data_IF_394312077571
#
_entry.id   IF_394312077571
#
_cell.length_a   1.000
_cell.length_b   1.000
_cell.length_c   1.000
_cell.angle_alpha   90.00
_cell.angle_beta   90.00
_cell.angle_gamma   90.00
#
_symmetry.space_group_name_H-M   'P 1'
#
loop_
_entity.id
_entity.type
_entity.pdbx_description
1 polymer ?
#
# COMPACT_ATOMS: atom_id res chain seq x y z
N UNK A 1 5.10 11.77 33.20
CA UNK A 1 4.79 11.92 34.66
C UNK A 1 3.13 12.19 34.09
N UNK A 2 1.93 10.77 34.54
CA UNK A 2 0.48 11.48 34.23
C UNK A 2 0.37 12.49 35.56
N UNK A 3 -0.48 13.43 35.13
CA UNK A 3 -1.34 14.07 35.87
C UNK A 3 -2.51 13.35 36.92
N UNK A 4 -2.42 14.15 38.01
CA UNK A 4 -4.00 13.39 38.52
C UNK A 4 -4.98 13.76 37.25
N UNK A 5 -5.13 15.05 36.93
CA UNK A 5 -6.14 15.63 35.87
C UNK A 5 -6.48 14.33 34.98
N UNK A 6 -4.91 14.02 34.04
CA UNK A 6 -4.98 13.04 33.03
C UNK A 6 -5.28 11.46 33.54
N UNK A 7 -5.18 11.06 34.71
CA UNK A 7 -4.96 9.90 35.57
C UNK A 7 -6.89 9.92 35.71
N UNK A 8 -7.74 10.94 36.27
CA UNK A 8 -8.91 10.78 35.84
C UNK A 8 -9.57 10.38 34.66
N UNK A 9 -9.45 10.76 33.75
CA UNK A 9 -9.87 10.65 32.64
C UNK A 9 -9.49 9.30 31.77
N UNK A 10 -8.19 8.89 32.32
CA UNK A 10 -7.77 7.89 31.60
C UNK A 10 -8.60 6.85 32.05
N UNK A 11 -8.25 6.62 33.42
CA UNK A 11 -9.19 5.63 34.26
C UNK A 11 -10.74 5.67 34.20
N UNK A 12 -11.59 6.56 33.94
CA UNK A 12 -12.61 6.48 33.48
C UNK A 12 -13.12 6.16 32.17
N UNK A 13 -12.16 6.75 30.81
CA UNK A 13 -12.34 5.74 29.76
C UNK A 13 -12.08 4.15 29.75
N UNK A 14 -11.14 3.96 30.27
CA UNK A 14 -10.75 2.49 31.20
C UNK A 14 -11.49 1.62 31.30
N UNK A 15 -12.24 2.03 32.53
CA UNK A 15 -13.07 1.53 33.45
C UNK A 15 -14.31 1.47 32.81
N UNK A 16 -14.85 2.35 31.95
CA UNK A 16 -16.11 2.13 31.14
C UNK A 16 -16.34 1.28 30.59
N UNK A 17 -15.16 0.86 29.82
CA UNK A 17 -14.55 -0.17 28.27
C UNK A 17 -14.69 -1.43 29.19
N UNK A 18 -14.15 -1.32 30.08
CA UNK A 18 -14.37 -2.89 30.58
C UNK A 18 -15.32 -2.96 31.80
N UNK A 19 -15.69 -2.85 32.32
CA UNK A 19 -17.19 -2.74 32.79
C UNK A 19 -18.18 -2.59 31.62
N UNK A 20 -18.64 -1.96 30.78
CA UNK A 20 -19.56 -2.70 29.45
C UNK A 20 -18.91 -4.46 28.73
N UNK A 21 -17.80 -4.43 28.84
CA UNK A 21 -17.49 -6.12 28.89
C UNK A 21 -17.33 -6.87 29.95
N UNK A 22 -17.41 -6.78 31.07
CA UNK A 22 -17.57 -7.62 32.08
C UNK A 22 -18.89 -7.48 32.79
N UNK A 23 -19.63 -7.11 32.12
CA UNK A 23 -21.47 -6.51 32.64
C UNK A 23 -21.20 -6.48 34.21
N UNK A 24 -19.83 -5.90 35.05
CA UNK A 24 -20.02 -5.69 36.26
C UNK A 24 -19.06 -4.59 36.63
N UNK A 25 -19.09 -3.82 37.88
CA UNK A 25 -18.04 -2.86 38.14
C UNK A 25 -16.95 -3.35 38.04
N UNK A 26 -15.60 -2.88 38.23
CA UNK A 26 -13.74 -2.99 38.21
C UNK A 26 -13.75 -3.00 39.32
N UNK A 27 -13.35 -4.00 40.45
CA UNK A 27 -12.76 -3.74 42.09
C UNK A 27 -11.92 -2.78 41.97
N UNK A 28 -11.84 -1.26 43.06
CA UNK A 28 -10.68 -0.41 43.06
C UNK A 28 -10.25 -1.13 43.83
N UNK A 29 -8.41 -0.53 43.50
CA UNK A 29 -7.37 -0.69 44.72
C UNK A 29 -7.12 0.40 45.80
N UNK A 30 -7.43 -0.04 47.22
CA UNK A 30 -7.53 1.79 47.79
C UNK A 30 -6.57 2.24 47.56
N UNK A 31 -5.60 2.49 47.43
CA UNK A 31 -4.54 3.43 46.28
C UNK A 31 -5.31 3.92 45.44
N UNK A 32 -5.79 3.36 44.86
CA UNK A 32 -6.89 4.20 43.66
C UNK A 32 -7.95 5.27 44.02
N UNK A 33 -8.40 4.52 44.93
CA UNK A 33 -9.62 5.27 45.51
C UNK A 33 -8.89 6.43 46.29
N UNK A 34 -7.77 6.54 46.91
CA UNK A 34 -6.96 7.76 47.69
C UNK A 34 -6.41 8.77 46.52
N UNK A 35 -5.85 7.92 45.10
CA UNK A 35 -6.12 9.09 44.40
C UNK A 35 -7.46 9.78 43.86
N UNK A 36 -8.19 8.97 43.58
CA UNK A 36 -9.67 9.45 42.95
C UNK A 36 -10.11 10.51 43.85
N UNK A 37 -10.11 10.36 45.37
CA UNK A 37 -10.26 11.35 46.46
C UNK A 37 -9.72 12.60 46.03
N UNK A 38 -8.69 12.66 46.03
CA UNK A 38 -7.84 13.30 45.78
C UNK A 38 -7.43 14.59 44.65
N UNK A 39 -8.27 14.28 43.70
CA UNK A 39 -8.28 15.31 42.56
C UNK A 39 -8.50 16.57 42.45
N UNK A 40 -9.19 17.13 43.54
CA UNK A 40 -9.75 18.83 43.92
C UNK A 40 -8.53 19.27 44.56
N UNK A 41 -7.38 18.61 45.24
CA UNK A 41 -6.76 19.08 45.84
C UNK A 41 -5.14 19.98 45.12
N UNK A 42 -4.90 19.06 44.27
CA UNK A 42 -3.50 19.21 43.08
C UNK A 42 -3.85 18.66 42.22
N UNK A 43 -4.50 19.09 40.51
CA UNK A 43 -4.97 18.47 39.88
C UNK A 43 -3.77 18.33 38.79
N UNK A 44 -2.95 18.89 38.77
CA UNK A 44 -1.55 19.26 37.96
C UNK A 44 -0.11 18.59 38.79
N UNK A 45 -0.54 17.43 39.96
CA UNK A 45 0.33 16.90 40.58
C UNK A 45 0.53 15.36 40.07
N UNK A 46 1.67 15.07 39.57
CA UNK A 46 1.72 14.02 39.13
C UNK A 46 1.54 12.48 40.20
N UNK A 47 0.39 11.55 39.79
CA UNK A 47 0.19 10.38 40.06
C UNK A 47 1.41 10.27 40.88
N UNK A 48 0.96 8.66 42.17
CA UNK A 48 1.99 7.76 42.22
C UNK A 48 2.09 6.75 41.29
N UNK A 49 3.38 6.06 41.89
CA UNK A 49 4.02 4.80 40.27
C UNK A 49 3.00 3.85 40.25
N UNK A 50 2.56 3.06 41.53
CA UNK A 50 1.32 2.59 41.56
C UNK A 50 0.08 2.18 41.29
N UNK A 51 -0.52 3.61 40.71
CA UNK A 51 -1.55 4.26 40.18
C UNK A 51 -1.18 4.40 38.49
N UNK A 52 0.16 4.96 38.20
CA UNK A 52 0.61 4.50 36.58
C UNK A 52 0.19 3.17 36.33
N UNK A 53 0.77 2.19 37.47
CA UNK A 53 0.64 0.92 36.87
C UNK A 53 -0.25 -0.03 36.78
N UNK A 54 -1.41 0.65 37.45
CA UNK A 54 -2.80 0.32 37.79
C UNK A 54 -3.10 0.57 36.15
N UNK A 55 -3.10 2.18 35.86
CA UNK A 55 -3.39 2.07 34.34
C UNK A 55 -2.94 1.66 33.13
N UNK A 56 -1.39 1.16 33.52
CA UNK A 56 -0.88 0.65 32.40
C UNK A 56 -1.66 -0.92 32.10
N UNK A 57 -2.54 -1.86 33.55
CA UNK A 57 -2.41 -2.81 33.38
C UNK A 57 -3.89 -3.13 33.10
N UNK A 58 -4.81 -1.57 32.99
CA UNK A 58 -5.93 -1.10 32.82
C UNK A 58 -6.11 -1.37 31.04
N UNK A 59 -5.15 -0.50 30.73
CA UNK A 59 -4.64 -0.43 29.34
C UNK A 59 -4.38 -1.54 28.56
N UNK A 60 -3.92 -2.80 29.10
CA UNK A 60 -3.47 -3.86 28.17
C UNK A 60 -4.92 -4.09 28.62
N UNK A 61 -6.00 -4.16 28.93
CA UNK A 61 -7.18 -5.40 29.05
C UNK A 61 -8.10 -4.46 27.98
N UNK A 62 -7.71 -3.62 27.44
CA UNK A 62 -8.60 -2.49 26.34
C UNK A 62 -7.56 -3.05 24.86
N UNK A 63 -8.54 -3.76 24.30
CA UNK A 63 -7.43 -3.78 22.59
C UNK A 63 -7.95 -2.74 21.95
N UNK A 64 -7.49 -2.47 20.45
CA UNK A 64 -7.43 -1.19 19.89
C UNK A 64 -8.77 -1.12 19.63
N UNK A 65 -9.50 -1.78 19.16
CA UNK A 65 -10.62 -1.94 18.69
C UNK A 65 -11.84 -1.61 19.94
N UNK A 66 -11.70 -2.14 20.87
CA UNK A 66 -12.73 -1.40 21.90
C UNK A 66 -12.29 -0.09 22.37
N UNK A 67 -11.44 0.54 22.52
CA UNK A 67 -10.87 1.88 22.98
C UNK A 67 -10.88 2.47 21.54
N UNK A 68 -11.30 2.16 19.81
CA UNK A 68 -11.79 3.03 18.79
C UNK A 68 -13.43 3.15 18.70
N UNK A 69 -13.86 2.14 19.13
CA UNK A 69 -15.54 1.77 18.97
C UNK A 69 -15.90 2.85 20.04
N UNK A 70 -15.52 2.71 21.35
CA UNK A 70 -15.90 3.58 22.14
C UNK A 70 -15.46 4.95 22.21
N UNK A 71 -14.49 5.88 22.00
CA UNK A 71 -14.23 6.96 21.39
C UNK A 71 -14.93 7.62 20.44
N UNK A 72 -15.11 6.85 19.53
CA UNK A 72 -16.10 7.39 18.45
C UNK A 72 -17.79 7.57 18.81
N UNK A 73 -18.06 6.53 19.65
CA UNK A 73 -19.30 6.49 20.24
C UNK A 73 -19.72 7.33 21.74
N UNK A 74 -18.88 7.51 22.26
CA UNK A 74 -19.16 8.81 23.13
C UNK A 74 -18.61 9.80 22.47
N UNK A 75 -18.28 10.54 21.42
CA UNK A 75 -17.67 11.78 21.02
C UNK A 75 -16.31 12.32 21.63
N UNK A 76 -15.49 11.49 22.29
CA UNK A 76 -14.56 11.91 23.64
C UNK A 76 -13.69 13.08 23.26
N UNK A 77 -13.78 14.23 24.05
CA UNK A 77 -13.13 15.82 23.43
C UNK A 77 -11.53 15.75 23.83
N UNK A 78 -11.06 16.68 23.17
CA UNK A 78 -9.50 16.68 22.66
C UNK A 78 -8.61 17.21 23.97
N UNK A 79 -8.73 17.43 25.05
CA UNK A 79 -8.36 17.30 26.51
C UNK A 79 -8.22 15.73 26.13
N UNK A 80 -9.03 14.79 26.85
CA UNK A 80 -8.72 13.48 26.61
C UNK A 80 -8.01 12.66 25.52
N UNK A 81 -8.23 12.84 24.59
CA UNK A 81 -7.34 12.22 23.55
C UNK A 81 -6.23 12.59 23.53
N UNK A 82 -5.92 13.45 24.05
CA UNK A 82 -4.11 14.25 24.26
C UNK A 82 -3.50 13.15 25.63
N UNK A 83 -4.45 13.16 26.26
CA UNK A 83 -4.54 12.45 27.62
C UNK A 83 -4.05 11.15 27.79
N UNK A 84 -4.49 10.24 26.71
CA UNK A 84 -4.43 9.01 26.17
C UNK A 84 -3.34 8.82 25.32
N UNK A 85 -3.16 9.94 24.34
CA UNK A 85 -1.73 9.77 23.65
C UNK A 85 -0.47 10.06 24.37
N UNK A 86 -0.76 10.98 24.88
CA UNK A 86 0.44 11.19 26.14
C UNK A 86 0.79 10.01 26.95
N UNK A 87 0.02 8.95 27.60
CA UNK A 87 0.28 7.92 28.49
C UNK A 87 0.69 7.01 27.34
N UNK A 88 0.00 6.90 26.50
CA UNK A 88 0.91 5.51 25.83
C UNK A 88 1.67 5.81 25.14
N UNK A 89 2.18 7.26 24.38
CA UNK A 89 3.27 7.51 24.01
C UNK A 89 4.97 7.70 24.93
N UNK A 90 4.33 7.90 26.44
CA UNK A 90 5.12 8.46 27.66
C UNK A 90 5.10 6.97 28.22
N UNK A 91 5.09 5.72 28.08
CA UNK A 91 5.08 4.60 28.95
C UNK A 91 6.65 4.09 28.11
N UNK A 92 7.00 4.01 29.49
CA UNK A 92 8.69 3.30 29.72
C UNK A 92 9.18 1.49 29.05
N UNK A 93 7.86 1.19 28.72
CA UNK A 93 7.49 -0.04 28.13
C UNK A 93 6.51 -0.29 27.14
N UNK A 94 6.63 0.13 25.92
CA UNK A 94 5.60 -0.32 24.94
C UNK A 94 5.47 -1.64 24.73
N UNK A 95 3.58 -2.26 24.59
CA UNK A 95 3.66 -3.21 23.95
C UNK A 95 2.89 -3.23 23.08
N UNK A 96 3.24 -4.00 22.07
CA UNK A 96 2.40 -3.92 20.69
C UNK A 96 1.34 -3.29 20.19
N UNK A 97 -0.28 -3.60 21.26
CA UNK A 97 -1.19 -2.80 21.06
C UNK A 97 -0.90 -1.36 21.45
N UNK A 98 0.16 -0.88 21.81
CA UNK A 98 0.15 0.97 22.13
C UNK A 98 0.32 1.52 20.38
N UNK A 99 0.98 0.91 20.06
CA UNK A 99 1.26 1.37 18.68
C UNK A 99 0.61 1.56 17.77
N UNK A 100 -0.54 0.46 18.16
CA UNK A 100 -1.80 0.48 17.17
C UNK A 100 -3.06 1.21 17.66
N UNK A 101 -3.02 1.55 19.08
CA UNK A 101 -3.71 2.74 19.82
C UNK A 101 -2.92 4.16 19.21
N UNK A 102 -1.88 4.05 19.37
CA UNK A 102 -1.08 5.73 19.28
C UNK A 102 -1.72 6.10 18.06
N UNK A 103 -1.30 5.10 17.10
CA UNK A 103 -1.26 5.68 15.85
C UNK A 103 -2.63 5.89 15.27
N UNK A 104 -3.63 5.29 15.97
CA UNK A 104 -5.01 5.46 15.59
C UNK A 104 -5.20 6.82 16.52
N UNK A 105 -5.22 7.06 17.27
CA UNK A 105 -5.55 8.36 18.53
C UNK A 105 -5.27 9.81 17.44
N UNK A 106 -3.79 9.32 17.60
CA UNK A 106 -2.84 10.64 16.84
C UNK A 106 -3.63 11.01 15.40
N UNK A 107 -3.96 9.90 14.61
CA UNK A 107 -4.56 10.11 13.38
C UNK A 107 -6.34 10.86 13.50
N UNK A 108 -6.76 10.04 14.69
CA UNK A 108 -7.95 10.21 14.85
C UNK A 108 -8.35 11.86 15.81
N UNK A 109 -7.47 12.35 16.35
CA UNK A 109 -7.54 13.63 16.86
C UNK A 109 -7.09 15.05 15.80
N UNK A 110 -5.99 14.62 14.78
CA UNK A 110 -5.96 15.47 14.16
C UNK A 110 -6.64 15.58 12.75
N UNK A 111 -7.61 14.35 12.52
CA UNK A 111 -8.96 14.51 11.59
C UNK A 111 -9.81 15.04 12.06
N UNK A 112 -10.43 15.26 13.24
CA UNK A 112 -10.64 15.78 13.94
C UNK A 112 -11.01 17.40 14.13
N UNK A 113 -9.93 17.65 14.22
CA UNK A 113 -9.28 19.39 14.03
C UNK A 113 -8.98 19.76 12.71
N UNK A 114 -8.80 18.93 11.45
CA UNK A 114 -8.77 19.41 9.92
C UNK A 114 -10.46 19.40 9.66
N UNK A 115 -11.38 18.39 10.18
CA UNK A 115 -12.70 18.55 9.92
C UNK A 115 -13.62 20.31 10.51
N UNK A 116 -13.02 20.24 12.07
CA UNK A 116 -12.82 21.88 12.59
C UNK A 116 -12.90 23.27 12.15
N UNK A 117 -10.98 22.79 11.25
CA UNK A 117 -10.64 23.85 10.65
C UNK A 117 -11.01 24.10 9.63
N UNK A 118 -11.38 23.07 8.54
CA UNK A 118 -11.95 22.82 7.42
C UNK A 118 -10.65 23.13 6.34
N UNK A 119 -9.46 23.06 7.08
CA UNK A 119 -8.21 23.13 6.45
C UNK A 119 -6.69 22.25 6.38
N UNK A 120 -5.93 21.55 5.66
CA UNK A 120 -5.32 20.88 5.51
C UNK A 120 -4.02 20.78 6.98
N UNK A 121 -3.86 20.16 7.69
CA UNK A 121 -3.14 20.44 8.87
C UNK A 121 -1.71 20.29 8.36
N UNK A 122 -1.18 19.18 7.12
CA UNK A 122 -0.18 18.58 6.34
C UNK A 122 0.70 17.92 7.17
N UNK A 123 2.06 18.65 7.92
CA UNK A 123 2.97 18.00 8.75
C UNK A 123 2.77 18.49 10.17
N UNK A 124 2.43 17.81 11.46
CA UNK A 124 1.83 18.19 12.40
C UNK A 124 2.95 18.22 13.51
N UNK A 125 4.22 18.70 12.96
CA UNK A 125 5.19 18.31 14.28
C UNK A 125 5.15 19.17 15.42
N UNK A 126 4.86 20.36 14.85
CA UNK A 126 4.96 21.04 16.09
C UNK A 126 4.34 21.09 17.20
N UNK A 127 2.67 20.75 16.71
CA UNK A 127 1.33 20.27 17.77
C UNK A 127 1.80 18.80 18.34
N UNK A 128 2.41 17.97 17.38
CA UNK A 128 3.13 16.57 18.54
C UNK A 128 3.90 17.04 19.12
N UNK A 129 4.78 17.84 19.31
CA UNK A 129 5.83 18.10 20.12
C UNK A 129 5.28 18.79 21.61
N UNK A 130 4.30 19.74 21.08
CA UNK A 130 3.13 20.31 21.98
C UNK A 130 2.59 19.23 23.18
N UNK A 131 1.81 18.15 22.46
CA UNK A 131 0.93 17.34 22.82
C UNK A 131 1.84 16.59 23.70
N UNK A 132 3.04 16.49 23.46
CA UNK A 132 4.43 15.20 23.54
C UNK A 132 5.06 16.58 25.02
N UNK A 133 4.57 17.30 25.05
CA UNK A 133 6.00 18.17 25.77
C UNK A 133 6.16 17.78 27.52
N UNK A 134 6.99 17.90 27.60
CA UNK A 134 7.57 17.48 29.07
C UNK A 134 7.85 15.92 29.50
N UNK A 135 7.74 15.34 27.78
CA UNK A 135 8.42 13.33 28.21
C UNK A 135 10.12 14.14 27.33
N UNK A 136 11.04 13.46 27.65
CA UNK A 136 12.22 13.64 27.11
C UNK A 136 12.78 12.14 25.66
N UNK A 137 12.43 13.12 25.37
CA UNK A 137 12.90 11.81 23.84
C UNK A 137 14.57 11.87 23.06
N UNK A 138 15.01 10.96 23.43
CA UNK A 138 16.16 10.64 23.00
C UNK A 138 16.34 11.25 20.88
N UNK A 139 17.25 12.04 20.59
CA UNK A 139 17.75 11.97 19.49
C UNK A 139 17.44 10.99 18.45
N UNK A 140 16.66 11.20 17.43
CA UNK A 140 16.32 10.12 16.14
C UNK A 140 17.05 9.07 15.88
N UNK A 141 17.30 8.09 15.96
CA UNK A 141 18.88 7.33 15.39
C UNK A 141 18.50 7.19 13.84
N UNK A 142 20.23 7.64 13.34
CA UNK A 142 20.19 7.78 11.73
C UNK A 142 19.13 6.90 10.86
N UNK A 143 18.96 5.42 11.14
CA UNK A 143 18.70 4.27 10.30
C UNK A 143 17.02 5.37 10.26
N UNK A 144 16.15 5.35 11.67
CA UNK A 144 14.87 6.00 11.76
C UNK A 144 14.55 7.41 10.95
N UNK A 145 15.73 8.65 11.28
CA UNK A 145 15.80 9.36 9.86
C UNK A 145 15.82 9.33 8.51
N UNK A 146 16.44 8.25 8.59
CA UNK A 146 16.48 7.74 7.09
C UNK A 146 15.44 6.80 6.78
N UNK A 147 14.64 5.98 7.31
CA UNK A 147 13.07 6.09 6.81
C UNK A 147 12.47 7.15 7.03
N UNK A 148 12.56 8.06 7.42
CA UNK A 148 11.59 8.97 7.68
C UNK A 148 11.78 9.93 6.16
N UNK A 149 12.74 9.54 5.69
CA UNK A 149 12.78 10.36 4.12
C UNK A 149 12.20 9.37 2.72
N UNK A 150 11.91 8.24 3.27
CA UNK A 150 11.12 7.52 2.48
C UNK A 150 9.45 8.24 2.19
N UNK A 151 8.96 8.38 3.10
CA UNK A 151 7.59 8.92 3.19
C UNK A 151 7.05 10.17 2.25
N UNK A 152 7.88 11.23 2.32
CA UNK A 152 7.62 11.97 0.85
C UNK A 152 7.34 10.99 -0.37
N UNK A 153 8.20 10.12 -0.96
CA UNK A 153 7.89 9.28 -2.07
C UNK A 153 6.25 8.34 -1.84
N UNK A 154 6.21 7.54 -0.37
CA UNK A 154 5.17 7.03 -0.59
C UNK A 154 4.03 8.39 -0.55
N UNK A 155 3.82 9.29 0.01
CA UNK A 155 2.54 10.30 -0.29
C UNK A 155 2.67 10.66 -2.16
N UNK A 156 3.84 11.13 -2.46
CA UNK A 156 3.96 11.24 -4.03
C UNK A 156 3.10 10.37 -4.46
N UNK A 157 3.82 8.99 -4.40
CA UNK A 157 3.00 7.57 -5.44
C UNK A 157 1.15 7.98 -4.92
N UNK A 158 0.93 8.30 -3.76
CA UNK A 158 -0.51 8.25 -3.24
C UNK A 158 -1.31 9.35 -4.13
N UNK A 159 -0.57 10.62 -4.19
CA UNK A 159 -1.42 11.50 -4.67
C UNK A 159 -1.91 11.36 -6.19
N UNK A 160 -0.72 10.62 -6.93
CA UNK A 160 -1.03 10.04 -8.49
C UNK A 160 -2.17 9.20 -9.14
N UNK A 161 -2.60 8.15 -7.42
CA UNK A 161 -3.83 7.26 -7.71
C UNK A 161 -5.13 8.11 -8.75
N UNK A 162 -5.49 7.89 -9.58
CA UNK A 162 -6.44 7.99 -10.68
C UNK A 162 -7.84 7.40 -10.18
N UNK A 163 -7.32 5.71 -9.91
CA UNK A 163 -8.51 4.89 -9.67
C UNK A 163 -8.49 3.92 -8.53
N UNK A 164 -9.24 3.58 -7.71
CA UNK A 164 -9.02 2.63 -6.57
C UNK A 164 -7.92 1.15 -6.75
N UNK A 165 -8.34 0.67 -8.38
CA UNK A 165 -7.23 -0.23 -8.67
C UNK A 165 -6.01 -0.55 -8.60
N UNK A 166 -5.66 1.12 -9.01
CA UNK A 166 -4.11 1.44 -8.28
C UNK A 166 -3.85 1.53 -7.30
N UNK A 167 -3.97 1.66 -6.00
CA UNK A 167 -4.29 1.66 -5.06
C UNK A 167 -4.19 0.01 -4.37
N UNK A 168 -4.72 -0.78 -4.91
CA UNK A 168 -4.85 -2.59 -4.43
C UNK A 168 -3.01 -2.71 -5.34
N UNK A 169 -3.00 -2.21 -6.26
CA UNK A 169 -2.04 -3.02 -7.05
C UNK A 169 -0.33 -2.35 -6.85
N UNK A 170 -0.70 -1.12 -6.79
CA UNK A 170 0.93 -0.52 -6.11
C UNK A 170 1.23 -0.85 -4.89
N UNK A 171 0.42 -2.12 -4.20
CA UNK A 171 1.38 -2.15 -2.62
C UNK A 171 1.50 -1.13 -1.74
N UNK A 172 0.97 0.13 -1.78
CA UNK A 172 1.32 1.18 -0.91
C UNK A 172 0.62 0.90 0.66
N UNK A 173 -0.23 -0.01 0.78
CA UNK A 173 -0.90 -0.18 1.80
C UNK A 173 0.64 -1.24 2.75
N UNK A 174 0.87 -1.98 2.25
CA UNK A 174 1.62 -2.90 2.58
C UNK A 174 3.29 -2.74 2.97
N UNK A 175 3.41 -1.74 2.17
CA UNK A 175 4.48 -0.72 1.84
C UNK A 175 4.68 0.03 2.82
N UNK A 176 3.67 0.58 3.03
CA UNK A 176 3.59 1.89 4.55
C UNK A 176 3.53 1.14 5.80
N UNK A 177 3.01 -0.02 5.92
CA UNK A 177 2.53 -1.17 6.97
C UNK A 177 4.32 -1.31 7.30
N UNK A 178 5.19 -1.21 6.41
CA UNK A 178 6.39 -2.50 7.05
C UNK A 178 7.05 -0.91 6.90
N UNK A 179 7.39 -0.29 6.47
CA UNK A 179 8.02 1.30 6.69
C UNK A 179 8.00 1.72 8.21
N UNK A 180 6.09 1.74 8.71
CA UNK A 180 5.97 1.69 10.02
C UNK A 180 6.52 1.02 10.96
N UNK A 181 6.59 -0.45 10.02
CA UNK A 181 7.20 -1.00 11.50
C UNK A 181 8.56 -1.48 11.69
N UNK A 182 9.58 -0.92 11.00
CA UNK A 182 10.47 -0.51 11.05
C UNK A 182 11.38 0.40 12.08
N UNK A 183 10.31 1.44 12.25
CA UNK A 183 10.93 2.24 13.23
C UNK A 183 11.10 1.48 14.81
N UNK A 184 10.23 1.05 14.80
CA UNK A 184 10.35 0.36 16.46
C UNK A 184 10.01 0.67 16.98
N UNK A 185 11.18 1.22 18.12
CA UNK A 185 11.05 2.16 19.32
C UNK A 185 11.17 3.81 19.48
N UNK A 186 11.47 3.88 17.59
CA UNK A 186 11.67 5.08 17.40
C UNK A 186 10.19 5.75 17.05
N UNK A 187 9.27 5.27 16.53
CA UNK A 187 8.05 5.16 16.40
C UNK A 187 7.09 6.03 17.34
N UNK A 188 7.23 6.20 18.43
CA UNK A 188 7.16 7.20 19.26
C UNK A 188 7.69 8.38 19.72
N UNK A 189 8.49 8.96 18.45
CA UNK A 189 9.14 10.06 18.55
C UNK A 189 8.25 10.86 17.97
N UNK A 190 8.34 12.36 18.26
CA UNK A 190 7.47 13.06 17.83
C UNK A 190 7.44 13.73 16.45
N UNK A 191 8.70 12.96 15.52
CA UNK A 191 9.17 13.88 14.28
C UNK A 191 8.32 12.02 13.38
N UNK A 192 8.31 11.35 13.94
CA UNK A 192 7.77 9.96 13.17
C UNK A 192 6.42 10.15 13.46
N UNK A 193 5.61 10.32 14.48
CA UNK A 193 4.07 10.55 14.63
C UNK A 193 3.97 11.50 13.94
N UNK A 194 4.20 12.64 13.82
CA UNK A 194 4.14 13.09 12.63
C UNK A 194 3.85 13.13 11.05
N UNK A 195 5.04 12.42 10.70
CA UNK A 195 5.17 12.13 9.58
C UNK A 195 4.02 10.74 9.42
N UNK A 196 3.51 9.78 9.84
CA UNK A 196 2.68 9.43 10.29
C UNK A 196 1.35 9.69 9.99
N UNK A 197 0.91 10.45 10.32
CA UNK A 197 -0.23 11.36 10.74
C UNK A 197 -0.53 12.31 9.72
N UNK A 198 0.76 12.78 8.79
CA UNK A 198 0.18 13.46 7.55
C UNK A 198 -0.29 12.40 6.88
N UNK A 199 1.19 11.51 6.65
CA UNK A 199 0.86 9.77 5.32
C UNK A 199 -0.58 9.24 5.27
N UNK A 200 -1.44 9.35 6.96
CA UNK A 200 -3.01 8.19 7.26
C UNK A 200 -3.85 9.56 7.00
N UNK A 201 -3.93 10.69 6.95
CA UNK A 201 -4.68 11.87 6.58
C UNK A 201 -5.24 11.99 4.76
N UNK A 202 -3.55 12.08 4.59
CA UNK A 202 -3.47 12.74 2.80
C UNK A 202 -3.89 11.16 2.08
N UNK A 203 -3.41 10.08 2.61
CA UNK A 203 -3.68 8.86 2.41
C UNK A 203 -5.53 8.34 2.44
N UNK A 204 -5.61 8.13 3.46
CA UNK A 204 -7.12 8.47 4.15
C UNK A 204 -8.08 9.24 3.40
N UNK A 205 -7.71 10.50 2.65
CA UNK A 205 -8.79 11.05 2.16
C UNK A 205 -8.33 10.81 0.47
N UNK A 206 -7.63 10.30 0.10
CA UNK A 206 -7.58 9.92 -1.34
C UNK A 206 -8.24 8.62 -1.46
N UNK A 207 -8.30 7.85 -0.77
CA UNK A 207 -8.66 5.90 -0.21
C UNK A 207 -9.96 6.11 -0.53
N UNK A 208 -10.22 7.46 0.17
CA UNK A 208 -12.01 7.19 0.71
C UNK A 208 -12.53 8.06 -0.49
N UNK A 209 -12.01 9.02 -1.22
CA UNK A 209 -12.50 9.83 -2.57
C UNK A 209 -12.62 8.84 -3.53
N UNK A 210 -11.61 7.99 -3.68
CA UNK A 210 -11.51 7.32 -4.90
C UNK A 210 -12.42 5.67 -4.49
N UNK A 211 -12.65 5.37 -3.77
CA UNK A 211 -13.69 4.24 -3.24
C UNK A 211 -15.19 4.98 -2.91
N UNK A 212 -15.54 5.89 -2.50
CA UNK A 212 -17.26 6.47 -2.97
C UNK A 212 -16.86 6.45 -4.83
N UNK A 213 -16.35 6.81 -5.40
CA UNK A 213 -16.24 7.39 -6.81
C UNK A 213 -16.85 5.66 -7.18
N UNK A 214 -15.84 4.53 -6.76
CA UNK A 214 -16.11 3.58 -7.44
C UNK A 214 -17.92 2.76 -6.60
N UNK A 215 -18.29 3.01 -5.55
CA UNK A 215 -19.04 2.94 -5.18
C UNK A 215 -20.38 3.19 -5.20
N UNK A 216 -19.73 4.23 -6.17
CA UNK A 216 -21.16 5.80 -6.99
C UNK A 216 -21.38 4.15 -8.32
N UNK A 217 -20.05 4.45 -9.03
CA UNK A 217 -20.08 3.28 -10.33
C UNK A 217 -21.17 2.49 -10.07
N UNK A 218 -20.98 1.49 -9.03
CA UNK A 218 -21.59 0.01 -8.60
C UNK A 218 -22.78 0.29 -8.52
N UNK A 219 -22.97 1.52 -7.79
CA UNK A 219 -24.53 1.94 -7.56
C UNK A 219 -25.01 1.90 -8.71
N UNK A 220 -25.04 2.67 -9.33
CA UNK A 220 -25.48 3.02 -10.82
C UNK A 220 -25.38 1.91 -11.90
N UNK A 221 -24.66 0.89 -11.89
CA UNK A 221 -24.60 -0.36 -12.64
C UNK A 221 -25.78 -1.23 -12.03
N UNK A 222 -25.62 -1.28 -10.73
CA UNK A 222 -26.82 -2.47 -9.65
C UNK A 222 -28.79 -1.87 -10.14
N UNK A 223 -28.60 -0.33 -9.88
CA UNK A 223 -29.79 0.14 -10.70
C UNK A 223 -30.19 -0.14 -11.84
N UNK A 224 -28.90 0.29 -13.05
CA UNK A 224 -29.43 -0.28 -14.32
C UNK A 224 -29.87 -1.53 -14.94
N UNK A 225 -29.56 -2.71 -14.07
CA UNK A 225 -29.63 -4.11 -13.90
C UNK A 225 -30.98 -4.83 -13.59
N UNK A 226 -31.89 -4.47 -12.52
CA UNK A 226 -32.77 -4.13 -11.65
C UNK A 226 -32.23 -5.25 -10.39
N UNK A 227 -33.05 -4.13 -9.28
CA UNK A 227 -33.49 -5.21 -8.06
C UNK A 227 -32.48 -5.72 -7.05
N UNK A 228 -30.99 -5.77 -7.06
CA UNK A 228 -30.48 -6.62 -6.02
C UNK A 228 -30.25 -5.65 -4.78
N UNK A 229 -30.54 -6.02 -4.05
CA UNK A 229 -30.31 -5.35 -2.16
C UNK A 229 -28.94 -4.70 -1.99
N UNK A 230 -28.64 -3.63 -2.01
CA UNK A 230 -27.68 -2.72 -1.75
C UNK A 230 -26.78 -3.93 -0.69
N UNK A 231 -25.44 -4.10 -0.96
CA UNK A 231 -25.00 -4.64 0.19
C UNK A 231 -24.32 -3.56 0.98
N UNK A 232 -25.01 -3.47 2.36
CA UNK A 232 -24.50 -2.61 2.97
C UNK A 232 -23.74 -1.64 3.58
N UNK A 233 -23.50 -0.76 2.55
CA UNK A 233 -22.95 0.11 2.13
C UNK A 233 -21.74 1.01 3.39
N UNK A 234 -22.20 1.34 4.26
CA UNK A 234 -21.84 1.71 5.48
C UNK A 234 -21.15 1.49 6.72
N UNK A 235 -21.69 -0.17 6.59
CA UNK A 235 -20.53 -0.78 7.09
C UNK A 235 -18.99 -0.89 6.33
N UNK A 236 -18.50 -1.40 5.05
CA UNK A 236 -17.37 -1.47 4.35
C UNK A 236 -16.65 0.38 4.96
N UNK A 237 -17.41 1.31 4.83
CA UNK A 237 -16.62 2.41 5.37
C UNK A 237 -15.94 2.96 6.92
N UNK A 238 -16.97 2.01 7.34
CA UNK A 238 -16.58 1.94 9.00
C UNK A 238 -15.43 1.07 9.22
N UNK A 239 -15.36 0.19 8.86
CA UNK A 239 -14.18 -0.85 8.91
C UNK A 239 -12.87 -0.62 8.73
N UNK A 240 -11.96 -0.35 9.21
CA UNK A 240 -10.54 0.37 8.83
C UNK A 240 -9.83 -0.68 7.94
N UNK A 241 -9.15 0.55 7.18
CA UNK A 241 -8.45 -0.50 6.03
C UNK A 241 -7.27 -1.68 6.02
N UNK A 242 -7.48 -2.18 6.89
CA UNK A 242 -6.35 -3.26 7.56
C UNK A 242 -7.52 -4.29 7.50
N UNK A 243 -8.46 -4.42 7.86
CA UNK A 243 -9.64 -5.85 8.27
C UNK A 243 -9.66 -6.51 6.67
N UNK A 244 -9.62 -5.71 5.28
CA UNK A 244 -10.60 -6.14 4.48
C UNK A 244 -10.13 -6.00 3.02
N UNK A 245 -8.59 -6.71 2.99
CA UNK A 245 -8.12 -6.66 2.08
C UNK A 245 -8.85 -7.80 0.57
N UNK A 246 -9.23 -8.84 0.65
CA UNK A 246 -9.94 -9.17 0.05
C UNK A 246 -11.05 -8.69 -0.93
N UNK A 247 -12.00 -7.97 0.33
CA UNK A 247 -13.09 -7.09 -0.34
C UNK A 247 -13.19 -5.98 -0.88
N UNK A 248 -11.46 -4.92 -1.11
CA UNK A 248 -11.05 -4.37 -1.59
C UNK A 248 -10.73 -4.27 -3.06
N UNK A 249 -9.97 -5.99 -2.78
CA UNK A 249 -9.50 -6.56 -4.37
C UNK A 249 -11.03 -7.01 -4.95
N UNK A 250 -12.04 -7.38 -4.65
CA UNK A 250 -13.45 -7.57 -5.63
C UNK A 250 -13.68 -6.26 -6.36
N UNK A 251 -14.01 -5.54 -4.82
CA UNK A 251 -14.18 -4.00 -6.03
C UNK A 251 -13.37 -3.21 -7.02
N UNK A 252 -11.85 -3.14 -6.83
CA UNK A 252 -11.38 -2.92 -7.60
C UNK A 252 -11.34 -3.78 -9.02
N UNK A 253 -11.72 -5.09 -9.19
CA UNK A 253 -12.26 -5.95 -10.09
C UNK A 253 -13.65 -5.97 -10.39
N UNK A 254 -14.68 -5.27 -10.25
CA UNK A 254 -16.09 -4.60 -10.16
C UNK A 254 -15.31 -3.09 -10.75
N UNK A 255 -14.71 -2.24 -10.51
CA UNK A 255 -14.66 -1.35 -11.71
C UNK A 255 -13.67 -1.36 -12.42
N UNK A 256 -13.05 -1.98 -12.80
CA UNK A 256 -12.60 -2.66 -13.75
C UNK A 256 -13.72 -3.66 -14.98
N UNK A 257 -14.47 -4.73 -14.51
CA UNK A 257 -15.51 -5.22 -15.49
C UNK A 257 -16.61 -4.17 -15.98
N UNK A 258 -16.84 -2.58 -15.34
CA UNK A 258 -17.51 -1.88 -15.89
C UNK A 258 -16.56 -0.55 -17.15
N UNK A 259 -15.31 -0.59 -16.90
CA UNK A 259 -14.08 -0.20 -18.01
C UNK A 259 -14.27 -0.77 -19.26
N UNK A 260 -13.93 -2.22 -19.06
CA UNK A 260 -14.15 -2.78 -20.33
C UNK A 260 -15.42 -3.26 -20.92
N UNK A 261 -16.87 -2.67 -20.35
CA UNK A 261 -17.91 -2.90 -20.84
C UNK A 261 -17.96 -2.01 -21.93
N UNK A 262 -17.51 -0.93 -21.98
CA UNK A 262 -17.24 0.54 -22.40
C UNK A 262 -16.04 0.41 -23.65
N UNK A 263 -15.03 -0.41 -23.57
CA UNK A 263 -14.20 -0.51 -24.60
C UNK A 263 -14.08 -1.65 -25.70
N UNK A 264 -15.29 -1.93 -25.95
CA UNK A 264 -15.36 -3.33 -27.11
C UNK A 264 -15.48 -2.54 -28.55
N UNK A 265 -14.20 -2.39 -29.24
CA UNK A 265 -14.06 -2.38 -30.23
C UNK A 265 -12.85 -3.01 -30.72
N UNK A 266 -12.66 -4.27 -31.02
CA UNK A 266 -11.31 -4.68 -32.66
C UNK A 266 -11.22 -6.92 -32.19
N UNK A 267 -12.19 -7.01 -33.11
CA UNK A 267 -12.18 -8.60 -33.29
C UNK A 267 -10.84 -8.80 -34.03
N UNK A 268 -9.60 -9.38 -33.27
CA UNK A 268 -8.76 -10.72 -34.12
C UNK A 268 -8.14 -11.27 -33.08
N UNK A 269 -7.69 -10.83 -31.81
CA UNK A 269 -7.27 -11.88 -30.33
C UNK A 269 -8.32 -12.66 -30.11
N UNK A 270 -9.44 -12.80 -30.26
CA UNK A 270 -10.48 -13.57 -29.25
C UNK A 270 -10.71 -15.01 -29.30
N UNK A 271 -9.79 -15.54 -30.22
CA UNK A 271 -9.26 -17.18 -30.18
C UNK A 271 -8.59 -17.44 -29.19
N UNK A 272 -7.65 -16.92 -28.55
CA UNK A 272 -6.83 -17.16 -27.81
C UNK A 272 -6.37 -17.12 -26.31
N UNK A 273 -7.00 -15.69 -26.23
CA UNK A 273 -8.13 -15.02 -24.94
C UNK A 273 -8.40 -16.11 -23.95
N UNK A 274 -9.30 -16.62 -24.97
CA UNK A 274 -10.25 -17.61 -24.66
C UNK A 274 -9.87 -18.75 -24.12
N UNK A 275 -8.59 -19.12 -24.46
CA UNK A 275 -7.74 -20.40 -24.20
C UNK A 275 -6.87 -20.00 -22.98
N UNK A 276 -6.45 -18.59 -22.86
CA UNK A 276 -5.83 -18.35 -21.55
C UNK A 276 -7.02 -18.24 -20.37
N UNK A 277 -8.11 -17.79 -20.46
CA UNK A 277 -10.09 -17.74 -20.07
C UNK A 277 -10.10 -19.29 -19.02
N UNK A 278 -10.05 -20.22 -20.08
CA UNK A 278 -9.82 -21.45 -20.03
C UNK A 278 -9.28 -21.94 -19.14
N UNK A 279 -7.64 -21.76 -18.60
CA UNK A 279 -6.76 -22.27 -17.96
C UNK A 279 -6.87 -21.20 -16.58
N UNK A 280 -7.82 -20.10 -16.57
CA UNK A 280 -8.36 -19.41 -15.10
C UNK A 280 -6.95 -18.33 -15.44
N UNK A 281 -6.43 -17.81 -16.45
CA UNK A 281 -5.36 -17.44 -16.08
C UNK A 281 -6.33 -15.89 -17.06
N UNK A 282 -5.93 -14.98 -15.68
CA UNK A 282 -6.21 -13.48 -15.80
C UNK A 282 -5.12 -13.00 -16.99
N UNK A 283 -5.30 -12.44 -18.22
CA UNK A 283 -4.43 -12.03 -19.45
C UNK A 283 -4.72 -10.70 -19.61
N UNK A 284 -5.41 -10.09 -18.60
CA UNK A 284 -5.66 -8.35 -18.55
C UNK A 284 -4.74 -7.99 -17.60
N UNK A 285 -4.53 -8.85 -16.02
CA UNK A 285 -3.94 -9.12 -14.72
C UNK A 285 -2.42 -8.82 -15.34
N UNK A 286 -2.43 -10.09 -16.03
CA UNK A 286 -0.73 -10.29 -16.46
C UNK A 286 -0.32 -9.38 -17.49
N UNK A 287 -0.98 -8.60 -18.57
CA UNK A 287 -1.01 -7.47 -19.39
C UNK A 287 -0.33 -6.19 -18.57
N UNK A 288 -0.91 -6.27 -17.96
CA UNK A 288 -0.86 -4.73 -16.69
C UNK A 288 -0.08 -5.01 -15.71
N UNK A 289 0.84 -6.39 -15.49
CA UNK A 289 1.99 -6.86 -14.71
C UNK A 289 2.96 -6.35 -15.51
N UNK A 290 2.74 -6.96 -16.55
CA UNK A 290 4.17 -6.80 -17.87
C UNK A 290 4.30 -5.37 -17.96
N UNK A 291 3.26 -3.84 -18.72
CA UNK A 291 3.76 -3.05 -18.84
C UNK A 291 4.22 -2.39 -17.51
N UNK A 292 3.71 -2.88 -16.40
CA UNK A 292 4.17 -1.55 -14.85
C UNK A 292 5.96 -2.43 -14.86
N UNK A 293 6.37 -3.70 -15.50
CA UNK A 293 7.74 -3.56 -15.89
C UNK A 293 8.35 -3.05 -16.14
N UNK A 294 7.41 -2.55 -17.90
CA UNK A 294 7.97 -2.02 -18.86
C UNK A 294 8.25 -0.56 -18.05
N UNK A 295 7.25 0.42 -17.29
CA UNK A 295 7.83 1.63 -16.80
C UNK A 295 9.01 1.36 -15.70
N UNK A 296 9.13 0.36 -15.09
CA UNK A 296 9.64 0.22 -13.85
C UNK A 296 11.45 -0.30 -14.51
N UNK A 297 11.62 -1.07 -15.42
CA UNK A 297 12.65 -0.50 -16.17
C UNK A 297 13.21 0.29 -16.73
N UNK A 298 12.58 1.14 -17.53
CA UNK A 298 12.44 2.71 -18.28
C UNK A 298 13.06 3.43 -16.88
N UNK A 299 12.33 3.51 -16.14
CA UNK A 299 12.79 4.50 -14.69
C UNK A 299 14.28 4.28 -13.93
N UNK A 300 14.26 2.98 -13.92
CA UNK A 300 15.85 2.76 -13.56
C UNK A 300 16.90 2.79 -14.71
N UNK A 301 16.82 2.65 -15.98
CA UNK A 301 17.78 2.82 -16.95
C UNK A 301 17.92 4.48 -17.50
N UNK A 302 16.58 4.88 -16.94
CA UNK A 302 16.81 6.53 -17.14
C UNK A 302 17.78 7.18 -15.83
N UNK A 303 17.68 6.77 -14.63
CA UNK A 303 18.24 7.23 -13.72
C UNK A 303 19.50 6.63 -13.82
N UNK A 304 19.93 5.55 -14.32
CA UNK A 304 21.80 4.97 -14.26
C UNK A 304 21.82 5.20 -15.88
N UNK A 305 22.62 5.73 -16.21
CA UNK A 305 23.49 5.48 -17.46
C UNK A 305 23.95 4.78 -17.77
N UNK A 306 25.17 4.56 -16.43
CA UNK A 306 25.87 3.33 -17.03
C UNK A 306 25.35 1.96 -16.53
N UNK A 307 23.96 1.60 -16.26
CA UNK A 307 23.53 0.64 -16.35
C UNK A 307 23.58 -0.11 -17.44
N UNK A 308 24.40 -1.68 -17.73
CA UNK A 308 24.03 -2.63 -18.84
C UNK A 308 23.91 -3.45 -18.89
N UNK A 309 23.26 -4.06 -17.20
CA UNK A 309 22.59 -5.14 -17.11
C UNK A 309 21.28 -4.61 -16.29
N UNK A 310 20.26 -5.49 -15.83
CA UNK A 310 19.03 -5.58 -14.95
C UNK A 310 19.58 -6.58 -13.67
N UNK A 311 19.98 -6.27 -12.89
CA UNK A 311 19.63 -7.28 -11.45
C UNK A 311 18.82 -7.86 -11.44
N UNK A 312 19.10 -9.42 -11.75
CA UNK A 312 17.82 -10.46 -11.53
C UNK A 312 17.90 -11.51 -10.75
N UNK A 313 17.36 -12.01 -10.02
CA UNK A 313 17.12 -12.94 -9.18
C UNK A 313 17.63 -14.43 -9.43
N UNK A 314 17.98 -14.81 -10.68
CA UNK A 314 18.63 -16.09 -11.19
C UNK A 314 19.48 -15.28 -11.84
N UNK A 315 19.95 -14.50 -12.76
CA UNK A 315 20.89 -14.20 -13.19
C UNK A 315 21.19 -12.59 -14.24
N UNK A 316 22.31 -11.79 -13.63
CA UNK A 316 22.03 -10.48 -14.48
C UNK A 316 21.47 -10.68 -15.85
N UNK A 317 20.43 -9.64 -16.04
CA UNK A 317 20.34 -9.77 -17.60
C UNK A 317 21.26 -9.05 -18.38
N UNK A 318 22.16 -9.12 -19.15
CA UNK A 318 22.65 -8.64 -19.94
C UNK A 318 22.01 -7.47 -20.97
N UNK A 319 22.56 -6.15 -21.02
CA UNK A 319 21.72 -5.89 -22.40
C UNK A 319 22.66 -5.26 -23.11
N UNK A 320 22.11 -5.20 -24.79
CA UNK A 320 23.08 -4.64 -25.48
C UNK A 320 22.75 -2.78 -26.01
N UNK A 321 23.59 -2.73 -26.50
CA UNK A 321 23.28 -0.70 -26.35
C UNK A 321 21.65 -0.10 -26.68
N UNK A 322 21.43 -1.15 -27.74
CA UNK A 322 20.22 -0.26 -28.13
C UNK A 322 19.32 -0.65 -27.60
N UNK A 323 19.12 -2.15 -26.68
CA UNK A 323 18.28 -2.23 -25.81
C UNK A 323 18.28 -1.08 -24.52
N UNK A 324 19.68 -0.74 -23.93
CA UNK A 324 19.40 -0.17 -22.75
C UNK A 324 19.12 1.50 -23.04
N UNK A 325 19.84 1.87 -24.52
CA UNK A 325 19.02 3.26 -25.67
C UNK A 325 17.20 3.28 -26.07
N UNK A 326 16.78 2.01 -26.46
CA UNK A 326 15.44 2.02 -26.21
C UNK A 326 14.33 2.57 -25.19
N UNK A 327 15.18 2.11 -23.21
CA UNK A 327 14.38 2.51 -22.48
C UNK A 327 14.67 4.06 -22.18
N UNK A 328 16.15 4.22 -22.79
CA UNK A 328 16.22 5.87 -21.81
C UNK A 328 15.13 7.09 -22.79
N UNK A 329 15.55 6.16 -24.46
CA UNK A 329 14.38 6.96 -24.94
C UNK A 329 13.48 6.95 -25.48
N UNK A 330 12.49 6.25 -24.45
CA UNK A 330 10.94 6.03 -24.24
C UNK A 330 9.83 7.03 -24.59
N UNK A 331 9.53 7.24 -26.22
CA UNK A 331 8.59 8.16 -26.85
C UNK A 331 7.22 8.15 -26.06
N UNK A 332 6.83 8.73 -26.39
CA UNK A 332 5.09 9.26 -25.98
C UNK A 332 4.01 8.07 -27.05
N UNK A 333 3.09 7.17 -26.05
CA UNK A 333 2.52 6.22 -26.52
C UNK A 333 1.80 7.08 -27.98
N UNK A 334 1.26 8.68 -28.06
CA UNK A 334 0.78 8.88 -29.44
C UNK A 334 1.73 9.06 -30.58
N UNK A 335 2.82 8.69 -30.22
CA UNK A 335 3.47 8.70 -31.13
C UNK A 335 3.66 7.45 -32.13
N UNK A 336 3.29 7.37 -33.65
CA UNK A 336 3.42 6.46 -34.59
C UNK A 336 4.19 6.31 -35.34
N UNK A 337 5.76 7.02 -35.31
CA UNK A 337 6.74 7.03 -35.85
C UNK A 337 7.65 5.51 -35.54
N UNK A 338 8.19 5.31 -36.44
CA UNK A 338 8.92 4.00 -36.87
C UNK A 338 10.01 3.83 -35.63
N UNK A 339 10.45 4.86 -35.14
CA UNK A 339 11.36 4.72 -34.22
C UNK A 339 10.54 4.37 -32.72
N UNK A 340 9.56 5.07 -32.32
CA UNK A 340 8.52 4.54 -31.48
C UNK A 340 8.14 3.17 -31.35
N UNK A 341 7.71 2.87 -32.46
CA UNK A 341 7.64 1.52 -32.67
C UNK A 341 8.50 0.20 -32.36
N UNK A 342 9.76 0.69 -32.94
CA UNK A 342 11.08 0.38 -32.88
C UNK A 342 11.10 -0.23 -31.18
N UNK A 343 11.27 0.94 -30.55
CA UNK A 343 11.82 1.44 -29.15
C UNK A 343 10.88 0.35 -27.87
N UNK A 344 9.21 0.58 -28.34
CA UNK A 344 8.27 -0.10 -27.52
C UNK A 344 8.74 -1.74 -28.34
N UNK A 345 8.71 -1.77 -28.63
CA UNK A 345 8.71 -3.52 -29.42
C UNK A 345 9.87 -4.45 -28.79
N UNK A 346 11.59 -3.26 -28.75
CA UNK A 346 12.52 -3.53 -27.86
C UNK A 346 12.11 -4.03 -26.62
N UNK A 347 11.54 -2.72 -25.71
CA UNK A 347 11.67 -2.88 -24.43
C UNK A 347 10.07 -3.60 -23.84
N UNK A 348 9.15 -4.27 -24.61
CA UNK A 348 8.18 -4.93 -24.07
C UNK A 348 9.19 -6.59 -24.64
N UNK A 349 9.63 -6.61 -25.31
CA UNK A 349 10.89 -8.31 -25.02
C UNK A 349 11.42 -7.83 -24.23
N UNK A 350 12.22 -7.05 -23.56
CA UNK A 350 12.94 -7.34 -22.42
C UNK A 350 12.36 -7.48 -20.98
N UNK A 351 11.12 -6.36 -21.20
CA UNK A 351 10.34 -6.73 -19.80
C UNK A 351 9.68 -8.00 -19.72
N UNK A 352 9.14 -8.69 -21.24
CA UNK A 352 9.09 -10.07 -20.92
C UNK A 352 10.25 -11.33 -20.35
N UNK A 353 11.08 -10.88 -21.11
CA UNK A 353 12.67 -11.70 -20.52
C UNK A 353 12.96 -11.71 -19.07
N UNK A 354 12.64 -10.26 -18.19
CA UNK A 354 13.02 -10.04 -17.11
C UNK A 354 12.23 -10.65 -16.04
N UNK A 355 10.31 -10.27 -16.68
CA UNK A 355 9.55 -10.86 -15.82
C UNK A 355 9.81 -12.50 -16.06
N UNK A 356 10.00 -13.63 -16.72
CA UNK A 356 10.55 -14.81 -17.17
C UNK A 356 11.41 -15.38 -15.62
N UNK A 357 12.55 -14.26 -15.81
CA UNK A 357 13.43 -14.43 -15.04
C UNK A 357 12.83 -14.21 -13.40
N UNK A 358 11.99 -13.29 -13.03
CA UNK A 358 11.67 -13.35 -11.69
C UNK A 358 10.88 -14.28 -11.25
N UNK A 359 9.76 -14.74 -11.96
CA UNK A 359 8.69 -15.91 -11.98
C UNK A 359 9.59 -17.08 -11.45
N UNK A 360 10.63 -17.28 -12.49
CA UNK A 360 10.90 -18.53 -12.64
C UNK A 360 11.48 -19.37 -11.27
N UNK A 361 12.32 -18.78 -10.53
CA UNK A 361 13.01 -18.33 -9.02
C UNK A 361 11.74 -18.76 -7.80
N UNK A 362 10.76 -17.96 -8.11
CA UNK A 362 9.52 -17.99 -7.22
C UNK A 362 8.57 -19.41 -7.52
N UNK A 363 8.38 -19.15 -8.60
CA UNK A 363 7.54 -20.81 -8.97
C UNK A 363 8.11 -22.37 -8.58
N UNK A 364 9.99 -21.94 -8.57
CA UNK A 364 10.46 -23.06 -8.27
C UNK A 364 9.84 -22.73 -6.24
N UNK A 365 10.56 -22.38 -5.84
CA UNK A 365 10.59 -21.82 -4.52
C UNK A 365 9.30 -22.04 -4.18
N UNK A 366 8.37 -21.78 -4.35
CA UNK A 366 6.52 -22.39 -4.03
C UNK A 366 6.20 -23.35 -4.65
N UNK A 367 6.50 -23.94 -5.36
CA UNK A 367 6.45 -25.51 -6.32
C UNK A 367 5.95 -26.48 -4.83
N UNK A 368 5.25 -26.95 -4.21
CA UNK A 368 4.62 -28.00 -3.36
C UNK A 368 3.55 -27.38 -2.02
N UNK A 369 3.83 -25.93 -2.61
CA UNK A 369 2.97 -25.28 -1.06
C UNK A 369 1.27 -25.28 -1.69
N UNK A 370 0.73 -25.57 -0.88
CA UNK A 370 -0.97 -25.38 -1.18
C UNK A 370 -1.49 -23.86 -2.03
N UNK A 371 -1.56 -23.49 -3.19
CA UNK A 371 -2.20 -22.72 -4.07
C UNK A 371 -1.19 -21.72 -3.77
N UNK A 372 0.24 -21.15 -3.61
CA UNK A 372 0.85 -20.12 -3.63
C UNK A 372 1.49 -20.40 -5.13
N UNK A 373 1.74 -21.75 -5.52
CA UNK A 373 2.42 -21.74 -6.52
C UNK A 373 2.11 -21.35 -8.06
N UNK A 374 0.43 -21.57 -7.81
CA UNK A 374 -0.35 -21.31 -9.05
C UNK A 374 -0.47 -20.01 -9.75
N UNK A 375 -0.30 -18.92 -8.81
CA UNK A 375 0.20 -17.76 -9.69
C UNK A 375 1.08 -17.29 -10.42
N UNK A 376 2.43 -17.89 -9.86
CA UNK A 376 3.73 -18.01 -10.63
C UNK A 376 3.61 -18.74 -11.98
N UNK A 377 2.79 -19.59 -11.31
CA UNK A 377 2.81 -20.33 -12.96
C UNK A 377 1.85 -20.13 -13.91
N UNK A 378 0.64 -19.36 -13.47
CA UNK A 378 -0.21 -18.37 -14.15
C UNK A 378 0.46 -17.61 -15.36
N UNK A 379 1.48 -16.97 -14.71
CA UNK A 379 2.09 -15.92 -14.51
C UNK A 379 3.21 -15.96 -15.90
N UNK A 380 3.48 -17.07 -15.79
CA UNK A 380 4.49 -18.08 -16.41
C UNK A 380 4.24 -18.82 -17.39
N UNK A 381 2.98 -19.24 -17.72
CA UNK A 381 1.71 -19.46 -18.88
C UNK A 381 1.64 -18.57 -19.59
N UNK A 382 1.43 -17.40 -19.24
CA UNK A 382 0.80 -15.75 -19.88
C UNK A 382 2.28 -15.75 -20.20
N UNK A 383 3.24 -15.27 -20.26
CA UNK A 383 4.16 -14.56 -20.49
C UNK A 383 5.19 -15.77 -21.77
N UNK A 384 4.96 -16.83 -21.89
CA UNK A 384 4.87 -17.47 -22.39
C UNK A 384 4.45 -17.60 -23.81
N UNK A 385 2.66 -16.86 -23.36
CA UNK A 385 2.21 -17.13 -24.87
C UNK A 385 2.25 -15.41 -25.61
N UNK A 386 2.35 -13.90 -24.65
CA UNK A 386 2.35 -13.29 -25.02
C UNK A 386 3.97 -13.26 -25.63
N UNK A 387 4.88 -13.62 -25.16
CA UNK A 387 6.59 -13.71 -25.28
C UNK A 387 6.44 -14.61 -26.93
N UNK A 388 5.56 -15.53 -27.09
CA UNK A 388 5.95 -15.97 -28.86
C UNK A 388 5.18 -14.99 -29.50
N UNK A 389 4.13 -14.91 -29.53
CA UNK A 389 3.19 -13.41 -30.06
C UNK A 389 3.83 -12.20 -30.24
N UNK A 390 4.67 -11.89 -29.37
CA UNK A 390 5.58 -10.37 -29.05
C UNK A 390 6.98 -10.98 -30.34
N UNK A 391 7.29 -11.92 -30.09
CA UNK A 391 8.90 -12.90 -31.00
C UNK A 391 8.23 -12.60 -32.60
N UNK A 392 7.17 -13.06 -32.93
CA UNK A 392 6.44 -13.04 -34.48
C UNK A 392 6.38 -11.35 -34.86
N UNK A 393 5.58 -10.62 -33.39
CA UNK A 393 5.83 -9.13 -34.21
C UNK A 393 7.54 -7.87 -34.17
N UNK A 394 7.83 -8.86 -33.66
CA UNK A 394 9.40 -8.26 -33.80
C UNK A 394 9.81 -9.09 -34.96
N UNK A 395 9.89 -10.34 -35.55
CA UNK A 395 10.37 -10.34 -37.24
C UNK A 395 9.45 -10.00 -38.26
N UNK A 396 8.23 -9.30 -38.05
CA UNK A 396 7.21 -8.69 -38.84
C UNK A 396 8.29 -7.31 -38.90
N UNK A 397 8.59 -6.92 -37.97
CA UNK A 397 9.11 -5.23 -37.71
C UNK A 397 10.50 -5.65 -38.60
N UNK A 398 11.24 -6.43 -38.20
CA UNK A 398 12.51 -6.51 -38.90
C UNK A 398 12.36 -6.90 -40.28
N UNK A 399 11.76 -7.60 -40.82
CA UNK A 399 11.52 -8.07 -42.18
C UNK A 399 10.87 -6.37 -43.19
N UNK A 400 9.83 -5.83 -42.87
CA UNK A 400 9.72 -4.34 -43.13
C UNK A 400 10.66 -3.49 -42.97
N UNK A 401 11.78 -3.67 -41.72
CA UNK A 401 12.84 -2.79 -41.54
C UNK A 401 14.09 -2.61 -42.89
N UNK A 402 13.75 -3.75 -42.96
CA UNK A 402 14.93 -4.27 -44.13
C UNK A 402 14.19 -4.60 -45.64
N UNK A 403 12.89 -3.96 -46.08
CA UNK A 403 12.38 -3.52 -46.94
C UNK A 403 12.70 -2.22 -47.41
N UNK A 404 13.01 -1.49 -46.25
CA UNK A 404 12.86 -0.19 -45.96
C UNK A 404 14.22 0.49 -45.84
N UNK A 405 15.37 -0.83 -46.64
CA UNK A 405 16.60 -0.47 -46.30
C UNK A 405 17.42 -0.10 -44.79
N UNK A 406 16.84 0.36 -44.05
CA UNK A 406 17.26 -0.58 -42.53
C UNK A 406 17.81 -1.30 -41.84
N UNK A 407 18.69 -2.07 -42.28
CA UNK A 407 19.40 -3.16 -41.80
C UNK A 407 19.78 -3.26 -40.54
N UNK A 408 20.44 -2.35 -40.42
CA UNK A 408 21.00 -2.03 -38.48
C UNK A 408 19.73 -2.35 -37.77
N UNK A 409 18.96 -1.59 -38.16
CA UNK A 409 17.34 -2.05 -37.00
C UNK A 409 16.69 -3.22 -37.61
N UNK A 410 16.76 -4.08 -38.32
CA UNK A 410 16.45 -5.16 -39.12
C UNK A 410 17.13 -6.24 -38.38
N UNK A 411 18.23 -6.03 -37.84
CA UNK A 411 19.51 -6.80 -37.44
C UNK A 411 19.43 -6.99 -35.96
N UNK A 412 18.92 -5.62 -35.54
CA UNK A 412 18.73 -4.83 -33.92
C UNK A 412 17.51 -5.81 -33.76
N UNK A 413 16.72 -5.81 -34.01
CA UNK A 413 15.28 -6.44 -33.79
C UNK A 413 15.22 -8.32 -33.54
N UNK A 414 15.89 -8.47 -35.02
CA UNK A 414 16.25 -10.23 -34.79
C UNK A 414 17.36 -10.70 -33.70
N UNK A 415 17.97 -9.84 -33.47
CA UNK A 415 19.09 -10.44 -32.17
C UNK A 415 18.14 -10.22 -31.07
N UNK A 416 17.27 -8.99 -30.92
CA UNK A 416 16.42 -9.58 -29.71
C UNK A 416 15.09 -10.12 -29.68
N UNK A 417 15.10 -10.59 -30.70
CA UNK A 417 14.17 -11.85 -30.67
C UNK A 417 14.92 -13.41 -30.88
N UNK A 418 15.49 -13.69 -31.28
CA UNK A 418 16.61 -14.68 -30.72
C UNK A 418 17.06 -14.77 -29.44
N UNK A 419 17.18 -13.61 -28.76
CA UNK A 419 17.33 -13.44 -26.99
C UNK A 419 15.85 -13.69 -26.28
N UNK A 420 14.79 -13.32 -26.96
CA UNK A 420 13.76 -13.35 -26.29
C UNK A 420 13.52 -14.90 -26.54
N UNK A 421 13.53 -15.86 -28.03
CA UNK A 421 13.50 -17.07 -28.15
C UNK A 421 14.03 -18.27 -27.16
N UNK A 422 15.87 -17.87 -26.81
CA UNK A 422 16.20 -18.33 -26.05
C UNK A 422 15.89 -18.27 -24.52
N UNK A 423 14.95 -17.66 -23.98
CA UNK A 423 14.36 -17.56 -22.77
C UNK A 423 12.72 -18.31 -23.02
N UNK A 424 11.97 -18.01 -24.06
CA UNK A 424 11.26 -18.86 -24.08
C UNK A 424 11.06 -20.30 -24.32
N UNK A 425 11.92 -20.36 -24.72
CA UNK A 425 12.64 -22.45 -24.97
C UNK A 425 12.93 -22.62 -23.64
N UNK A 426 13.47 -22.13 -22.46
CA UNK A 426 14.07 -22.47 -21.75
C UNK A 426 12.59 -22.56 -20.75
N UNK A 427 11.61 -21.88 -21.04
CA UNK A 427 10.54 -21.61 -20.27
C UNK A 427 9.85 -22.85 -21.01
N UNK A 428 9.41 -22.72 -21.71
CA UNK A 428 8.80 -24.31 -22.78
C UNK A 428 9.07 -25.53 -21.66
N UNK A 429 10.54 -25.65 -22.07
CA UNK A 429 10.93 -26.33 -21.16
C UNK A 429 10.47 -27.04 -19.31
N UNK A 430 9.89 -26.13 -18.89
CA UNK A 430 9.29 -26.07 -17.25
C UNK A 430 7.83 -26.62 -17.28
N UNK A 431 7.96 -26.87 -17.82
CA UNK A 431 5.97 -27.24 -18.83
C UNK A 431 5.91 -28.57 -19.14
#
# INVERSE_FOLDING_TARGET
MVSRSEFFLLYSIYTAIMERELGHGVSLPSYVEEELAGVSSAPEQAVQETAEQWLALLSLSVTPYRLRNYIKEQDIDEPTLRALIRFLAGKKTHVHTDRDKVDWLTTYLFKKREERQGKPIGWPKIEMQEILQGFEFPPLKQYAADLLMEFPSLLDEAGYFESFSQITESRIIPRARDLKNQFGEDFFHPEVLAAIINYNLLFGKKFHKLLEEVMAKVHEFAHAQSGGTATDTNELLQRDYRATTDTFQQLGELERKEETATAQASNLGKLKDQQLKELGIDSMREAQGLQGRVQELSMRLKSNQGMTSIPNTFAPLSLHEWESSAFRTQLPESEQSFRADFTRSVCHAIAIISRIYEEIPLYHEKKGTEFLWKKHYDSLVYLLYEGRKHKESLLRVAILSQQRGLLEKAKQLQLTAEKLDAVLAKLAALF
#
